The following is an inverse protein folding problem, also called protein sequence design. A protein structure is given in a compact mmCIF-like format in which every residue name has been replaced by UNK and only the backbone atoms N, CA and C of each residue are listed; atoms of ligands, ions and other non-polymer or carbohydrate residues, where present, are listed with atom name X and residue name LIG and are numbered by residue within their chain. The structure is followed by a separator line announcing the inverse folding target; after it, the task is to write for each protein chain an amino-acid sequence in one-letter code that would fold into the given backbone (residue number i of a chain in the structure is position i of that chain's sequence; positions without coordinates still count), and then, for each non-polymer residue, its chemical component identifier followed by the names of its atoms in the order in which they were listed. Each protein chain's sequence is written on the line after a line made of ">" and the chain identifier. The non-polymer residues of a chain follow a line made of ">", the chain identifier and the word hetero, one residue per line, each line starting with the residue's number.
data_IF_939329059780
#
_entry.id   IF_939329059780
#
_cell.length_a   1.000
_cell.length_b   1.000
_cell.length_c   1.000
_cell.angle_alpha   90.00
_cell.angle_beta   90.00
_cell.angle_gamma   90.00
#
_symmetry.space_group_name_H-M   'P 1'
#
loop_
_entity.id
_entity.type
_entity.pdbx_description
1 polymer ?
#
# COMPACT_ATOMS: atom_id res chain seq x y z
N UNK A 1 9.24 -44.00 -10.60
CA UNK A 1 7.64 -43.47 -11.20
C UNK A 1 7.46 -43.25 -9.49
N UNK A 2 7.48 -42.27 -8.38
CA UNK A 2 6.92 -41.66 -7.66
C UNK A 2 6.87 -40.31 -7.35
N UNK A 3 6.27 -39.87 -8.16
CA UNK A 3 6.11 -38.30 -8.60
C UNK A 3 5.19 -38.30 -6.98
N UNK A 4 5.91 -37.52 -6.06
CA UNK A 4 5.17 -37.01 -4.62
C UNK A 4 4.13 -35.89 -5.03
N UNK A 5 3.24 -35.83 -5.68
CA UNK A 5 2.07 -34.36 -5.63
C UNK A 5 1.95 -34.45 -4.72
N UNK A 6 2.18 -32.90 -4.48
CA UNK A 6 2.44 -32.06 -2.95
C UNK A 6 0.76 -31.56 -3.29
N UNK A 7 0.26 -31.77 -1.87
CA UNK A 7 -1.13 -31.53 -1.59
C UNK A 7 -0.78 -29.60 -1.56
N UNK A 8 -1.62 -29.25 -2.36
CA UNK A 8 -1.41 -27.91 -2.34
C UNK A 8 -2.72 -27.41 -1.08
N UNK A 9 -1.84 -26.62 -0.55
CA UNK A 9 -2.30 -26.01 0.84
C UNK A 9 -3.51 -25.36 0.92
N UNK A 10 -4.86 -25.70 0.42
CA UNK A 10 -6.09 -24.94 0.72
C UNK A 10 -6.47 -24.11 1.49
N UNK A 11 -5.68 -23.54 1.93
CA UNK A 11 -6.50 -22.51 2.60
C UNK A 11 -5.79 -20.79 2.05
N UNK A 12 -6.86 -19.93 2.64
CA UNK A 12 -6.33 -18.47 2.20
C UNK A 12 -5.67 -17.71 3.46
N UNK A 13 -5.28 -16.59 3.45
CA UNK A 13 -4.37 -16.01 4.61
C UNK A 13 -5.41 -15.21 5.56
N UNK A 14 -6.17 -15.53 6.30
CA UNK A 14 -7.36 -14.71 6.81
C UNK A 14 -6.15 -13.07 7.06
N UNK A 15 -5.37 -13.01 7.93
CA UNK A 15 -4.55 -11.73 7.69
C UNK A 15 -4.65 -10.70 6.53
N UNK A 16 -4.38 -11.21 5.31
CA UNK A 16 -4.47 -10.95 3.93
C UNK A 16 -5.95 -10.58 4.18
N UNK A 17 -6.78 -11.42 3.64
CA UNK A 17 -7.92 -11.01 3.39
C UNK A 17 -9.12 -10.01 4.33
N UNK A 18 -8.27 -10.01 5.82
CA UNK A 18 -9.16 -8.75 6.66
C UNK A 18 -8.10 -7.06 5.93
N UNK A 19 -6.77 -7.67 5.76
CA UNK A 19 -6.03 -5.94 5.75
C UNK A 19 -5.75 -6.01 4.56
N UNK A 20 -5.35 -6.64 3.51
CA UNK A 20 -5.17 -6.58 2.36
C UNK A 20 -6.14 -6.56 0.85
N UNK A 21 -6.51 -7.54 1.27
CA UNK A 21 -7.70 -7.92 0.02
C UNK A 21 -8.79 -7.16 -0.18
N UNK A 22 -8.59 -6.86 -1.52
CA UNK A 22 -9.59 -6.14 -2.49
C UNK A 22 -11.01 -6.47 -1.89
N UNK A 23 -12.17 -5.11 -2.57
CA UNK A 23 -13.75 -5.39 -2.39
C UNK A 23 -14.17 -6.49 -3.68
N UNK A 24 -15.33 -7.13 -3.69
CA UNK A 24 -15.33 -7.39 -4.79
C UNK A 24 -15.37 -8.66 -5.42
N UNK A 25 -13.86 -9.09 -4.94
CA UNK A 25 -13.09 -10.29 -5.57
C UNK A 25 -13.36 -11.55 -5.19
N UNK A 26 -14.31 -12.69 -6.05
CA UNK A 26 -14.92 -13.94 -5.92
C UNK A 26 -14.07 -14.63 -5.27
N UNK A 27 -13.79 -15.44 -4.12
CA UNK A 27 -13.30 -16.50 -4.10
C UNK A 27 -13.86 -17.69 -3.90
N UNK A 28 -13.53 -18.97 -5.61
CA UNK A 28 -14.27 -20.39 -5.35
C UNK A 28 -14.09 -20.68 -4.10
N UNK A 29 -14.85 -21.25 -3.12
CA UNK A 29 -14.91 -22.14 -2.23
C UNK A 29 -15.30 -23.71 -2.91
N UNK A 30 -14.37 -24.23 -2.35
CA UNK A 30 -14.47 -25.88 -1.98
C UNK A 30 -15.31 -26.73 -0.92
N UNK A 31 -15.81 -28.00 -0.69
CA UNK A 31 -16.28 -27.90 0.30
C UNK A 31 -15.18 -28.44 1.22
N UNK A 32 -13.47 -28.62 0.34
CA UNK A 32 -12.75 -28.24 1.54
C UNK A 32 -11.71 -26.85 1.94
N UNK A 33 -12.78 -25.96 1.59
CA UNK A 33 -12.58 -24.47 1.95
C UNK A 33 -13.64 -24.05 3.18
N UNK A 34 -14.81 -24.91 3.43
CA UNK A 34 -15.64 -25.20 4.21
C UNK A 34 -15.27 -24.71 5.73
N UNK A 35 -14.28 -25.25 5.86
CA UNK A 35 -13.00 -25.32 7.49
C UNK A 35 -12.53 -23.91 6.98
N UNK A 36 -11.59 -23.69 6.74
CA UNK A 36 -11.21 -22.01 6.14
C UNK A 36 -12.36 -21.10 6.27
N UNK A 37 -13.74 -21.07 5.82
CA UNK A 37 -14.88 -20.10 6.05
C UNK A 37 -15.16 -20.03 7.63
N UNK A 38 -15.05 -21.36 8.45
CA UNK A 38 -15.10 -20.96 9.64
C UNK A 38 -14.29 -20.44 10.52
N UNK A 39 -12.72 -21.00 10.03
CA UNK A 39 -11.66 -20.08 10.96
C UNK A 39 -12.06 -18.54 10.89
N UNK A 40 -12.60 -18.39 9.17
CA UNK A 40 -12.31 -17.12 9.02
C UNK A 40 -13.57 -16.08 10.02
N UNK A 41 -14.74 -16.78 10.06
CA UNK A 41 -16.14 -16.33 11.08
C UNK A 41 -15.41 -16.23 12.75
N UNK A 42 -14.67 -16.94 12.98
CA UNK A 42 -14.34 -17.28 14.28
C UNK A 42 -12.74 -16.77 14.58
N UNK A 43 -12.31 -16.14 13.16
CA UNK A 43 -10.76 -15.38 13.48
C UNK A 43 -10.87 -14.48 14.98
N UNK A 44 -9.52 -14.82 15.68
CA UNK A 44 -9.88 -14.15 16.75
C UNK A 44 -7.97 -13.11 17.01
N UNK A 45 -7.20 -13.62 16.46
CA UNK A 45 -5.92 -13.53 16.67
C UNK A 45 -6.08 -11.57 16.37
N UNK A 46 -5.69 -11.08 17.04
CA UNK A 46 -4.79 -9.75 16.85
C UNK A 46 -4.26 -9.19 15.35
N UNK A 47 -4.85 -8.36 14.87
CA UNK A 47 -4.60 -7.70 13.83
C UNK A 47 -3.75 -7.16 13.58
N UNK A 48 -2.58 -7.06 12.95
CA UNK A 48 -1.32 -5.42 13.32
C UNK A 48 -1.68 -4.62 11.78
N UNK A 49 -2.21 -3.51 12.36
CA UNK A 49 -2.21 -2.66 11.18
C UNK A 49 -2.16 -0.63 11.73
N UNK A 50 -1.92 -0.09 10.62
CA UNK A 50 -2.35 1.26 10.92
C UNK A 50 -3.66 1.57 11.29
N UNK A 51 -3.51 3.05 12.31
CA UNK A 51 -5.15 3.33 12.47
C UNK A 51 -4.99 4.55 11.87
N UNK A 52 -6.05 5.19 11.25
CA UNK A 52 -5.93 6.81 10.60
C UNK A 52 -6.46 7.68 11.26
N UNK A 53 -7.27 7.15 12.68
CA UNK A 53 -7.35 7.89 13.62
C UNK A 53 -6.91 8.51 14.85
N UNK A 54 -6.13 7.27 15.15
CA UNK A 54 -4.83 7.86 16.23
C UNK A 54 -3.27 7.96 15.40
N UNK A 55 -3.38 7.58 14.25
CA UNK A 55 -2.12 8.00 13.46
C UNK A 55 -1.30 7.24 13.88
N UNK A 56 -0.94 5.82 14.19
CA UNK A 56 -0.23 5.20 14.64
C UNK A 56 -0.37 3.45 14.04
N UNK A 57 0.80 3.24 14.39
CA UNK A 57 0.62 1.26 14.48
C UNK A 57 -0.44 0.90 15.85
N UNK A 58 -1.37 -0.54 15.33
CA UNK A 58 -1.41 -0.67 16.62
C UNK A 58 -2.36 -1.81 16.07
N UNK A 59 -2.29 -2.94 17.08
CA UNK A 59 -2.84 -4.15 17.03
C UNK A 59 -4.63 -3.72 17.36
N UNK A 60 -5.35 -4.40 16.52
CA UNK A 60 -7.05 -4.54 16.47
C UNK A 60 -7.36 -5.96 16.70
N UNK A 61 -8.06 -5.94 17.87
CA UNK A 61 -8.41 -6.83 18.18
C UNK A 61 -10.00 -7.23 18.40
N UNK A 62 -10.45 -8.21 17.91
CA UNK A 62 -12.12 -8.89 17.75
C UNK A 62 -12.96 -8.01 18.79
N UNK A 63 -14.40 -7.70 18.59
CA UNK A 63 -15.40 -6.62 19.17
C UNK A 63 -16.43 -7.88 18.65
N UNK A 64 -17.18 -7.72 19.69
CA UNK A 64 -18.55 -8.26 19.92
C UNK A 64 -18.85 -9.83 19.88
N UNK A 65 -20.00 -10.26 20.15
CA UNK A 65 -19.75 -12.00 20.34
C UNK A 65 -19.71 -12.97 19.69
N UNK A 66 -19.23 -13.89 20.11
CA UNK A 66 -18.79 -15.18 19.11
C UNK A 66 -20.45 -15.52 18.69
N UNK A 67 -20.75 -16.11 17.22
CA UNK A 67 -21.61 -16.76 17.07
C UNK A 67 -21.87 -17.84 17.37
N UNK A 68 -22.18 -18.73 17.99
CA UNK A 68 -22.10 -19.94 18.74
C UNK A 68 -22.60 -20.64 18.24
N UNK A 69 -21.86 -21.24 16.83
CA UNK A 69 -21.58 -22.26 16.29
C UNK A 69 -21.03 -23.36 17.35
N UNK A 70 -22.05 -24.40 17.87
CA UNK A 70 -21.73 -25.45 18.91
C UNK A 70 -20.34 -25.85 18.74
N UNK A 71 -19.30 -26.10 19.00
CA UNK A 71 -17.75 -26.94 18.89
C UNK A 71 -18.43 -28.02 18.33
N UNK A 72 -17.84 -28.67 17.43
CA UNK A 72 -18.32 -29.88 16.88
C UNK A 72 -18.19 -31.02 18.31
N UNK A 73 -18.75 -31.44 18.49
CA UNK A 73 -18.98 -32.33 19.74
C UNK A 73 -17.24 -33.09 19.91
N UNK A 74 -16.81 -33.08 21.20
CA UNK A 74 -15.43 -33.77 20.70
C UNK A 74 -15.37 -35.54 20.56
N UNK A 75 -15.02 -35.89 19.47
CA UNK A 75 -15.56 -37.27 18.82
C UNK A 75 -16.70 -37.65 17.52
N UNK A 76 -17.10 -36.15 17.11
CA UNK A 76 -18.02 -35.78 15.71
C UNK A 76 -16.95 -36.77 14.73
N UNK A 77 -17.73 -37.66 13.84
CA UNK A 77 -17.05 -38.19 13.10
C UNK A 77 -17.16 -37.31 11.51
N UNK A 78 -16.13 -37.51 10.92
CA UNK A 78 -15.75 -36.59 9.73
C UNK A 78 -17.26 -35.98 8.71
N UNK A 79 -17.84 -36.75 8.92
CA UNK A 79 -19.67 -36.98 8.36
C UNK A 79 -20.17 -35.44 9.23
N UNK A 80 -20.42 -35.48 10.65
CA UNK A 80 -21.02 -34.08 10.78
C UNK A 80 -20.04 -33.18 10.81
N UNK A 81 -18.57 -33.16 11.11
CA UNK A 81 -18.24 -32.08 10.69
C UNK A 81 -18.26 -31.95 8.98
N UNK A 82 -18.27 -32.61 7.71
CA UNK A 82 -18.41 -32.08 6.45
C UNK A 82 -20.45 -32.06 6.25
N UNK A 83 -20.82 -32.11 7.60
CA UNK A 83 -22.61 -31.34 7.28
C UNK A 83 -22.22 -30.14 7.71
N UNK A 84 -21.40 -29.52 9.04
CA UNK A 84 -21.00 -28.83 9.61
C UNK A 84 -20.68 -27.65 8.23
N UNK A 85 -19.68 -28.03 7.66
CA UNK A 85 -18.99 -27.27 6.73
C UNK A 85 -19.40 -26.83 5.69
N UNK A 86 -20.65 -28.12 4.76
CA UNK A 86 -21.31 -27.88 3.86
C UNK A 86 -22.70 -26.91 4.18
N UNK A 87 -23.13 -26.68 5.27
CA UNK A 87 -24.03 -25.63 5.63
C UNK A 87 -23.72 -24.36 5.71
N UNK A 88 -21.91 -24.14 6.36
CA UNK A 88 -21.36 -23.08 6.05
C UNK A 88 -21.13 -23.06 4.63
N UNK A 89 -21.61 -23.37 3.73
CA UNK A 89 -21.17 -22.48 1.92
C UNK A 89 -23.01 -22.33 1.63
N UNK A 90 -24.15 -22.33 2.98
CA UNK A 90 -24.56 -21.40 2.28
C UNK A 90 -24.94 -20.23 2.13
N UNK A 91 -25.47 -19.49 0.87
CA UNK A 91 -25.85 -18.33 0.87
C UNK A 91 -26.08 -17.15 2.06
N UNK A 92 -25.07 -16.26 2.65
CA UNK A 92 -25.55 -15.62 3.89
C UNK A 92 -24.76 -14.42 3.88
N UNK A 93 -24.33 -13.03 4.74
CA UNK A 93 -23.87 -12.13 4.84
C UNK A 93 -22.94 -12.10 6.20
N UNK A 94 -21.88 -11.86 6.50
CA UNK A 94 -21.27 -11.58 7.79
C UNK A 94 -20.60 -10.65 7.83
N UNK A 95 -19.90 -10.06 9.26
CA UNK A 95 -19.03 -9.10 9.40
C UNK A 95 -17.85 -9.33 10.60
N UNK A 96 -17.06 -8.91 10.71
CA UNK A 96 -16.23 -8.68 11.25
C UNK A 96 -15.78 -7.77 12.11
N UNK A 97 -15.61 -7.84 12.88
CA UNK A 97 -15.56 -6.37 14.14
C UNK A 97 -14.14 -6.16 14.64
N UNK A 98 -13.42 -5.40 14.59
CA UNK A 98 -12.49 -5.19 15.61
C UNK A 98 -12.24 -3.55 15.92
N UNK A 99 -11.61 -3.74 17.89
CA UNK A 99 -11.21 -2.07 17.65
C UNK A 99 -9.52 -2.30 18.10
N UNK A 100 -9.40 -0.93 17.57
CA UNK A 100 -8.10 -0.57 17.78
C UNK A 100 -7.48 -0.46 19.33
N UNK A 101 -6.42 -0.45 19.50
CA UNK A 101 -6.17 -0.94 21.24
C UNK A 101 -5.30 0.66 21.79
N UNK A 102 -5.34 1.52 20.56
CA UNK A 102 -5.11 2.56 21.32
C UNK A 102 -5.98 3.54 21.51
N UNK A 103 -6.74 3.44 20.71
CA UNK A 103 -8.12 5.16 20.64
C UNK A 103 -9.61 3.67 20.13
N UNK A 104 -9.79 3.08 20.36
CA UNK A 104 -10.85 1.76 20.22
C UNK A 104 -11.93 2.48 19.06
N UNK A 105 -11.12 2.88 18.22
CA UNK A 105 -11.82 3.09 16.68
C UNK A 105 -11.75 1.86 15.59
N UNK A 106 -12.72 1.35 15.56
CA UNK A 106 -13.46 0.53 15.03
C UNK A 106 -12.95 -0.24 13.39
N UNK A 107 -12.10 -1.23 13.32
CA UNK A 107 -12.35 -1.78 11.79
C UNK A 107 -13.63 -2.82 11.67
N UNK A 108 -14.27 -2.73 10.30
CA UNK A 108 -15.40 -3.94 10.15
C UNK A 108 -15.13 -3.95 9.12
N UNK A 109 -15.12 -5.61 8.70
CA UNK A 109 -15.10 -6.09 7.05
C UNK A 109 -16.26 -7.21 6.91
N UNK A 110 -17.05 -6.71 5.66
CA UNK A 110 -18.16 -7.66 5.16
C UNK A 110 -17.98 -8.48 4.44
N UNK A 111 -18.70 -9.61 4.51
CA UNK A 111 -18.36 -10.64 3.59
C UNK A 111 -19.73 -11.01 3.02
N UNK A 112 -19.79 -11.57 1.94
CA UNK A 112 -21.06 -12.60 1.59
C UNK A 112 -20.71 -13.98 0.80
N UNK A 113 -21.05 -14.58 1.53
CA UNK A 113 -21.22 -16.04 0.73
C UNK A 113 -22.45 -15.93 -0.27
N UNK A 114 -21.64 -16.02 -1.66
CA UNK A 114 -23.16 -16.96 -2.70
C UNK A 114 -22.57 -18.05 -3.35
N UNK A 115 -23.30 -18.21 -3.96
CA UNK A 115 -23.31 -19.27 -5.31
C UNK A 115 -21.79 -19.69 -5.16
N UNK A 116 -21.22 -20.30 -3.52
CA UNK A 116 -19.84 -21.13 -3.46
C UNK A 116 -18.93 -20.01 -3.97
N UNK A 117 -18.80 -18.81 -3.75
CA UNK A 117 -18.02 -17.89 -3.70
C UNK A 117 -18.32 -17.20 -2.21
N UNK A 118 -16.96 -16.56 -1.52
CA UNK A 118 -16.28 -15.77 -0.56
C UNK A 118 -16.40 -14.31 -1.25
N UNK A 119 -16.90 -13.45 -0.80
CA UNK A 119 -16.64 -12.36 -1.50
C UNK A 119 -17.12 -11.19 0.03
N UNK A 120 -15.56 -10.70 -0.13
CA UNK A 120 -15.95 -9.43 0.74
C UNK A 120 -16.30 -8.30 0.00
N UNK A 121 -17.41 -7.40 0.50
CA UNK A 121 -18.57 -6.63 0.53
C UNK A 121 -18.20 -5.21 0.61
N UNK A 122 -17.34 -5.37 1.64
CA UNK A 122 -17.02 -3.78 2.45
C UNK A 122 -15.83 -3.60 3.25
N UNK A 123 -15.23 -2.78 3.66
CA UNK A 123 -14.82 -2.37 4.81
C UNK A 123 -14.46 -0.92 4.98
N UNK A 124 -14.57 -0.88 6.51
CA UNK A 124 -14.09 0.45 6.76
C UNK A 124 -12.70 0.30 8.44
N UNK A 125 -12.22 1.09 8.30
CA UNK A 125 -11.77 2.17 7.45
C UNK A 125 -11.09 1.12 6.31
N UNK A 126 -10.79 1.79 5.23
CA UNK A 126 -10.55 0.94 3.81
C UNK A 126 -9.32 0.92 4.20
N UNK A 127 -8.89 -0.47 2.81
CA UNK A 127 -7.75 -0.92 2.94
C UNK A 127 -6.23 -0.11 2.93
N UNK A 128 -6.48 0.97 2.42
CA UNK A 128 -6.18 2.01 1.85
C UNK A 128 -5.79 2.88 3.10
N UNK A 129 -6.36 3.34 4.39
CA UNK A 129 -6.35 4.14 5.62
C UNK A 129 -5.67 3.12 6.69
N UNK A 130 -5.65 1.84 6.33
CA UNK A 130 -5.17 0.77 7.72
C UNK A 130 -3.55 0.55 7.13
N UNK A 131 -3.15 1.87 5.86
CA UNK A 131 -1.45 1.17 5.68
C UNK A 131 -0.75 2.82 6.15
N UNK A 132 0.30 2.81 7.00
CA UNK A 132 0.63 4.52 7.09
C UNK A 132 0.89 5.01 5.75
N UNK A 133 0.54 5.97 6.42
CA UNK A 133 1.65 7.00 5.07
C UNK A 133 2.97 7.07 5.53
N UNK A 134 3.37 6.79 4.13
CA UNK A 134 4.51 6.62 4.03
C UNK A 134 5.56 7.50 4.95
N UNK A 135 6.09 7.28 6.09
CA UNK A 135 6.53 8.02 7.53
C UNK A 135 7.42 8.92 7.43
N UNK A 136 8.74 7.78 6.39
CA UNK A 136 10.17 8.42 5.87
C UNK A 136 10.02 9.24 4.91
N UNK A 137 8.93 9.92 4.27
CA UNK A 137 8.64 10.49 3.27
C UNK A 137 7.87 11.62 4.13
N UNK A 138 7.10 11.65 5.56
CA UNK A 138 6.02 12.61 6.21
C UNK A 138 6.89 13.77 5.57
N UNK A 139 8.14 14.48 5.82
CA UNK A 139 8.72 15.49 5.91
C UNK A 139 8.93 16.09 4.32
N UNK A 140 8.92 15.37 3.60
CA UNK A 140 9.28 15.94 1.57
C UNK A 140 8.09 15.98 1.09
N UNK A 141 7.16 15.37 1.24
CA UNK A 141 5.70 15.06 0.76
C UNK A 141 4.65 15.73 1.72
N UNK A 142 3.99 16.16 0.94
CA UNK A 142 3.10 16.83 1.78
C UNK A 142 1.73 16.01 1.79
N UNK A 143 0.86 15.95 2.78
CA UNK A 143 -0.08 14.94 3.29
C UNK A 143 -1.05 14.64 1.57
N UNK A 144 -1.46 15.47 0.71
CA UNK A 144 -1.86 15.29 -0.31
C UNK A 144 -1.13 14.11 -1.27
N UNK A 145 0.55 14.35 -1.72
CA UNK A 145 1.01 13.81 -2.52
C UNK A 145 1.38 12.02 -1.51
N UNK A 146 1.53 12.29 -0.42
CA UNK A 146 1.25 11.26 0.61
C UNK A 146 0.57 9.99 0.10
N UNK A 147 -0.57 10.52 0.35
CA UNK A 147 -1.76 9.86 -0.37
C UNK A 147 -2.11 9.57 -1.71
N UNK A 148 -1.25 10.56 -2.29
CA UNK A 148 -1.18 10.08 -4.32
C UNK A 148 -0.46 8.61 -4.30
N UNK A 149 0.28 8.58 -3.81
CA UNK A 149 1.83 7.46 -3.32
C UNK A 149 1.04 6.16 -2.90
N UNK A 150 0.53 5.92 -1.83
CA UNK A 150 -0.16 4.98 -1.57
C UNK A 150 -1.27 4.38 -2.20
N UNK A 151 -1.91 5.46 -2.73
CA UNK A 151 -3.06 4.91 -3.67
C UNK A 151 -2.64 4.14 -4.94
N UNK A 152 -1.61 4.78 -5.39
CA UNK A 152 -0.52 4.21 -6.42
C UNK A 152 -0.52 2.90 -6.44
N UNK A 153 0.53 2.69 -5.29
CA UNK A 153 0.28 1.34 -4.83
C UNK A 153 -0.61 0.07 -4.27
N UNK A 154 -1.59 0.91 -3.61
CA UNK A 154 -2.75 -0.10 -3.58
C UNK A 154 -3.31 -0.36 -4.99
N UNK A 155 -3.89 0.87 -5.84
CA UNK A 155 -4.17 0.32 -7.08
C UNK A 155 -3.23 -0.76 -7.78
N UNK A 156 -2.20 -1.06 -8.25
CA UNK A 156 -1.09 -1.35 -8.42
C UNK A 156 -1.29 -2.98 -7.80
N UNK A 157 -1.27 -2.89 -6.46
CA UNK A 157 -1.62 -4.67 -5.76
C UNK A 157 -3.15 -5.13 -5.83
N UNK A 158 -4.23 -3.87 -6.97
CA UNK A 158 -5.11 -4.40 -6.90
C UNK A 158 -5.23 -5.16 -8.42
N UNK A 159 -4.76 -4.79 -9.12
CA UNK A 159 -4.28 -4.93 -10.66
C UNK A 159 -5.14 -3.53 -11.52
N UNK A 160 -5.17 -2.29 -10.75
CA UNK A 160 -5.63 -1.58 -11.71
C UNK A 160 -4.29 -0.48 -11.96
N UNK A 161 -3.67 -1.10 -13.04
CA UNK A 161 -2.80 -0.56 -13.04
C UNK A 161 -2.68 0.71 -13.81
N UNK A 162 -3.45 1.20 -15.54
CA UNK A 162 -3.53 2.68 -15.86
C UNK A 162 -3.58 3.49 -14.50
N UNK A 163 -5.16 3.17 -13.66
CA UNK A 163 -5.14 4.28 -12.16
C UNK A 163 -4.24 4.15 -11.43
N UNK A 164 -3.16 2.92 -11.05
CA UNK A 164 -2.11 3.18 -10.25
C UNK A 164 -1.03 4.67 -10.94
N UNK A 165 -0.94 3.99 -11.92
CA UNK A 165 -0.14 5.03 -12.87
C UNK A 165 -0.07 6.39 -13.38
N UNK A 166 -1.39 6.40 -13.30
CA UNK A 166 -1.98 8.22 -12.96
C UNK A 166 -1.48 8.79 -11.76
N UNK A 167 -1.59 8.40 -10.88
CA UNK A 167 -1.78 8.93 -8.97
C UNK A 167 0.00 8.75 -9.02
N UNK A 168 0.71 7.93 -9.39
CA UNK A 168 2.16 7.28 -9.64
C UNK A 168 2.86 9.45 -10.42
N UNK A 169 2.46 8.92 -11.71
CA UNK A 169 2.65 10.37 -12.68
C UNK A 169 2.67 11.84 -11.69
N UNK A 170 1.97 11.53 -11.27
CA UNK A 170 1.19 12.74 -10.49
C UNK A 170 2.48 13.16 -9.74
N UNK A 171 2.73 12.22 -8.44
CA UNK A 171 3.48 12.29 -8.03
C UNK A 171 4.79 12.52 -7.88
N UNK A 172 5.92 11.93 -9.31
CA UNK A 172 6.96 11.88 -9.65
C UNK A 172 6.95 13.61 -10.65
N UNK A 173 6.08 14.08 -11.32
CA UNK A 173 5.53 15.35 -12.04
C UNK A 173 5.76 16.28 -11.39
N UNK A 174 5.28 16.28 -9.86
CA UNK A 174 5.63 17.27 -8.96
C UNK A 174 7.61 16.93 -8.25
N UNK A 175 7.91 15.83 -7.82
CA UNK A 175 9.01 15.92 -7.59
C UNK A 175 10.51 16.53 -8.20
N UNK A 176 9.91 16.25 -9.98
CA UNK A 176 10.64 16.75 -10.91
C UNK A 176 10.95 18.02 -10.87
N UNK A 177 9.53 19.08 -10.83
CA UNK A 177 9.03 20.22 -10.49
C UNK A 177 9.68 20.90 -9.51
N UNK A 178 9.30 20.60 -8.28
CA UNK A 178 10.50 20.89 -7.11
C UNK A 178 11.84 20.81 -7.35
N UNK A 179 12.54 19.79 -7.70
CA UNK A 179 13.92 19.72 -8.83
C UNK A 179 14.23 20.78 -9.43
N UNK A 180 13.41 21.03 -10.20
CA UNK A 180 13.53 22.39 -11.55
C UNK A 180 13.26 23.86 -10.25
N UNK A 181 12.54 23.81 -9.49
CA UNK A 181 12.62 25.25 -8.82
C UNK A 181 13.61 25.51 -8.21
N UNK A 182 14.12 24.83 -7.84
CA UNK A 182 15.87 24.27 -6.72
C UNK A 182 17.16 24.98 -8.07
N UNK A 183 16.53 24.35 -9.35
CA UNK A 183 17.74 25.12 -10.43
C UNK A 183 17.76 26.13 -10.87
N UNK A 184 16.17 26.81 -11.23
CA UNK A 184 15.58 28.10 -11.51
C UNK A 184 16.89 29.36 -11.10
N UNK A 185 17.66 29.31 -10.12
CA UNK A 185 18.21 30.36 -9.26
C UNK A 185 19.68 30.37 -10.00
N UNK A 186 20.01 28.70 -10.88
CA UNK A 186 21.14 28.73 -10.92
C UNK A 186 21.96 29.77 -11.92
N UNK A 187 23.55 29.79 -11.89
CA UNK A 187 23.87 30.65 -13.08
C UNK A 187 23.80 29.67 -14.50
N UNK A 188 23.34 30.46 -15.59
CA UNK A 188 23.25 29.53 -17.08
C UNK A 188 21.69 28.76 -17.00
N UNK A 189 20.27 28.77 -16.17
CA UNK A 189 19.18 27.88 -16.20
C UNK A 189 18.69 28.65 -17.17
N UNK A 190 18.56 27.72 -18.59
CA UNK A 190 17.36 28.05 -19.70
C UNK A 190 16.42 27.42 -19.13
N UNK A 191 15.13 28.67 -18.66
CA UNK A 191 13.85 27.80 -18.57
C UNK A 191 13.13 27.49 -20.00
N UNK A 192 13.58 28.19 -20.91
CA UNK A 192 12.44 27.96 -22.14
C UNK A 192 12.53 26.76 -22.79
N UNK A 193 14.71 26.11 -22.65
CA UNK A 193 14.44 25.17 -22.70
C UNK A 193 14.06 23.96 -22.25
N UNK A 194 14.11 24.10 -20.66
CA UNK A 194 13.30 23.03 -19.76
C UNK A 194 12.09 22.76 -19.86
N UNK A 195 11.17 23.92 -20.28
CA UNK A 195 9.24 24.29 -20.56
C UNK A 195 9.28 23.37 -22.07
N UNK A 196 10.08 23.62 -22.70
CA UNK A 196 9.65 22.83 -24.29
C UNK A 196 10.35 21.26 -24.44
N UNK A 197 11.20 20.87 -23.43
CA UNK A 197 11.07 19.51 -23.25
C UNK A 197 10.49 18.33 -22.95
N UNK A 198 10.42 17.41 -23.27
CA UNK A 198 9.47 16.45 -23.07
C UNK A 198 9.72 15.85 -21.36
N UNK A 199 9.14 15.03 -20.80
CA UNK A 199 9.51 14.46 -19.38
C UNK A 199 11.49 13.82 -19.66
N UNK A 200 11.01 13.09 -20.61
CA UNK A 200 13.03 12.72 -20.73
C UNK A 200 13.62 13.71 -20.68
N UNK A 201 13.46 14.64 -21.25
CA UNK A 201 14.49 15.80 -21.41
C UNK A 201 14.58 16.36 -20.79
N UNK A 202 13.42 16.62 -19.84
CA UNK A 202 13.35 17.40 -18.51
C UNK A 202 14.27 16.67 -17.25
N UNK A 203 14.36 15.51 -17.33
CA UNK A 203 14.96 14.70 -16.36
C UNK A 203 16.48 14.46 -16.42
N UNK A 204 16.58 14.35 -18.02
CA UNK A 204 17.95 14.87 -18.30
C UNK A 204 18.59 16.51 -17.77
N UNK A 205 17.86 17.33 -17.83
CA UNK A 205 18.11 19.04 -17.60
C UNK A 205 18.61 18.92 -15.99
N UNK A 206 17.71 18.04 -14.98
CA UNK A 206 17.74 18.07 -13.77
C UNK A 206 18.36 17.39 -12.80
N UNK A 207 19.37 16.53 -13.97
CA UNK A 207 19.76 15.32 -13.62
C UNK A 207 20.79 14.62 -12.61
N UNK A 208 21.78 16.07 -12.50
CA UNK A 208 22.92 16.44 -10.87
C UNK A 208 22.47 16.63 -10.11
N UNK A 209 20.90 16.74 -9.87
CA UNK A 209 19.70 16.74 -8.55
C UNK A 209 19.00 15.62 -8.30
N UNK A 210 19.32 14.64 -9.54
CA UNK A 210 18.45 13.11 -9.68
C UNK A 210 19.10 11.81 -9.15
N UNK A 211 18.66 11.02 -8.54
CA UNK A 211 19.37 9.62 -8.16
C UNK A 211 20.39 9.44 -9.87
N UNK A 212 21.28 8.54 -9.73
CA UNK A 212 21.48 8.21 -10.91
C UNK A 212 20.77 7.02 -11.72
N UNK A 213 20.46 6.14 -10.63
CA UNK A 213 18.63 5.18 -11.26
C UNK A 213 18.12 5.62 -12.43
N UNK A 214 17.78 7.00 -12.31
CA UNK A 214 16.60 7.91 -12.75
C UNK A 214 16.95 8.59 -14.04
N UNK A 215 18.31 9.07 -14.19
CA UNK A 215 18.87 9.19 -15.57
C UNK A 215 19.14 7.83 -16.18
N UNK A 216 20.04 7.09 -15.56
CA UNK A 216 20.58 6.35 -16.59
C UNK A 216 19.18 5.17 -17.64
N UNK A 217 17.98 5.29 -16.75
CA UNK A 217 16.73 4.42 -17.15
C UNK A 217 15.39 5.62 -18.28
N UNK A 218 16.22 6.32 -19.15
CA UNK A 218 15.19 6.96 -19.92
C UNK A 218 14.19 6.33 -20.33
N UNK A 219 13.85 5.28 -20.53
CA UNK A 219 13.04 4.62 -21.12
C UNK A 219 11.86 4.64 -20.21
N UNK A 220 12.37 4.49 -19.35
CA UNK A 220 10.84 4.83 -18.38
C UNK A 220 10.08 6.18 -18.37
N UNK A 221 10.59 7.07 -18.63
CA UNK A 221 10.00 8.48 -18.42
C UNK A 221 9.40 8.44 -19.49
N UNK A 222 9.98 7.40 -20.96
CA UNK A 222 9.78 7.76 -22.14
C UNK A 222 7.56 7.06 -22.16
N UNK A 223 7.73 6.38 -21.04
CA UNK A 223 5.99 5.80 -20.75
C UNK A 223 5.38 6.62 -19.76
N UNK A 224 6.12 7.40 -18.97
CA UNK A 224 5.53 8.04 -17.95
C UNK A 224 5.15 9.43 -18.89
N UNK A 225 5.53 9.97 -19.94
CA UNK A 225 5.03 10.54 -21.04
C UNK A 225 3.37 10.49 -21.05
N UNK A 226 3.37 9.37 -21.96
CA UNK A 226 2.54 8.81 -22.84
C UNK A 226 1.07 9.48 -21.80
N UNK A 227 -0.16 9.31 -22.49
CA UNK A 227 -1.33 9.96 -22.58
C UNK A 227 -2.15 8.43 -21.75
N UNK A 228 -3.25 8.35 -21.23
CA UNK A 228 -3.84 7.18 -20.27
C UNK A 228 -4.36 6.65 -21.60
N UNK A 229 -4.56 6.87 -22.64
CA UNK A 229 -5.41 6.08 -23.77
C UNK A 229 -4.18 5.41 -24.86
N UNK A 230 -3.15 5.60 -24.59
CA UNK A 230 -1.36 5.07 -25.09
C UNK A 230 -1.37 3.80 -24.25
N UNK A 231 -1.78 3.48 -23.17
CA UNK A 231 -1.25 2.59 -22.47
C UNK A 231 -2.61 1.54 -21.96
N UNK A 232 -2.07 -0.14 -21.76
CA UNK A 232 -2.67 -0.93 -21.40
C UNK A 232 -2.26 -1.22 -19.32
N UNK A 233 -3.40 -1.76 -19.64
CA UNK A 233 -3.25 -1.96 -17.71
C UNK A 233 -2.05 -2.72 -17.51
N UNK A 234 -1.99 -3.96 -18.52
CA UNK A 234 -0.89 -4.68 -18.23
C UNK A 234 0.82 -3.82 -18.81
N UNK A 235 0.89 -3.05 -19.19
CA UNK A 235 1.90 -2.23 -19.60
C UNK A 235 1.83 -1.60 -18.31
N UNK A 236 0.40 -0.55 -17.67
CA UNK A 236 1.33 -0.43 -16.23
C UNK A 236 1.52 -1.25 -15.33
N UNK A 237 0.77 -2.24 -14.91
CA UNK A 237 1.19 -2.77 -14.54
C UNK A 237 2.87 -3.57 -14.40
N UNK A 238 3.23 -3.96 -15.49
CA UNK A 238 4.67 -4.13 -15.37
C UNK A 238 5.72 -3.22 -14.94
N UNK A 239 5.43 -1.78 -15.70
CA UNK A 239 6.19 -0.62 -15.54
C UNK A 239 6.09 -0.09 -14.20
N UNK A 240 4.84 -0.14 -13.24
CA UNK A 240 4.83 0.64 -11.94
C UNK A 240 5.74 0.13 -11.02
N UNK A 241 6.57 -0.97 -11.01
CA UNK A 241 7.62 -1.34 -9.84
C UNK A 241 8.66 -0.80 -10.08
N UNK A 242 9.47 -0.43 -11.48
CA UNK A 242 10.19 0.14 -11.58
C UNK A 242 10.30 1.60 -11.50
N UNK A 243 9.02 2.31 -11.75
CA UNK A 243 9.03 3.51 -11.66
C UNK A 243 8.46 3.94 -10.23
N UNK A 244 7.69 3.21 -9.81
CA UNK A 244 7.46 3.59 -8.06
C UNK A 244 9.09 3.49 -7.37
N UNK A 245 10.12 2.75 -7.81
CA UNK A 245 11.03 2.40 -7.02
C UNK A 245 12.00 3.78 -7.47
N UNK A 246 12.61 4.02 -8.52
CA UNK A 246 12.24 5.08 -9.12
C UNK A 246 12.43 6.75 -8.47
N UNK A 247 11.06 7.15 -8.21
CA UNK A 247 10.35 7.99 -6.99
C UNK A 247 10.50 7.47 -5.75
N UNK A 248 10.83 6.47 -5.11
CA UNK A 248 11.13 6.10 -3.68
C UNK A 248 12.62 6.48 -4.07
N UNK A 249 13.83 6.41 -4.82
CA UNK A 249 14.57 6.89 -4.51
C UNK A 249 15.05 8.60 -4.62
N UNK A 250 14.59 9.13 -5.57
CA UNK A 250 14.44 10.66 -5.36
C UNK A 250 13.74 11.00 -4.26
N UNK A 251 12.85 10.36 -3.58
CA UNK A 251 12.26 10.47 -1.96
C UNK A 251 13.31 10.55 -0.74
N UNK A 252 14.15 9.18 -0.99
CA UNK A 252 15.20 8.79 -0.11
C UNK A 252 16.34 9.84 -0.08
N UNK A 253 16.54 10.06 -1.51
CA UNK A 253 17.94 11.17 -1.25
C UNK A 253 17.30 12.58 -1.06
N UNK A 254 16.28 13.31 -0.87
CA UNK A 254 15.99 14.50 -0.52
C UNK A 254 15.59 14.44 0.94
N UNK A 255 15.30 13.08 1.26
CA UNK A 255 15.19 13.01 3.19
C UNK A 255 16.48 13.33 3.57
N UNK A 256 17.43 12.57 3.07
CA UNK A 256 18.89 12.27 3.34
C UNK A 256 19.21 13.84 3.36
N UNK A 257 19.29 14.56 2.15
CA UNK A 257 19.46 15.86 1.74
C UNK A 257 19.09 16.55 3.25
N UNK A 258 17.58 16.57 3.18
CA UNK A 258 17.01 17.39 4.24
C UNK A 258 17.49 17.01 6.17
N UNK A 259 17.74 15.71 6.23
CA UNK A 259 18.25 15.84 7.30
C UNK A 259 19.65 15.97 7.54
N UNK A 260 21.00 15.85 6.65
CA UNK A 260 22.41 16.64 6.22
C UNK A 260 21.87 18.05 6.73
N UNK A 261 20.98 18.79 5.77
CA UNK A 261 21.06 20.37 6.39
C UNK A 261 20.25 20.81 7.85
N UNK A 262 19.66 19.95 8.04
CA UNK A 262 19.32 19.88 9.91
C UNK A 262 20.35 19.90 10.64
N UNK A 263 21.34 19.12 10.56
CA UNK A 263 22.36 18.77 11.59
C UNK A 263 23.02 19.54 11.31
N UNK A 264 23.89 19.88 10.22
CA UNK A 264 24.77 21.05 9.81
C UNK A 264 24.22 22.38 10.55
N UNK A 265 22.89 22.49 10.27
CA UNK A 265 22.40 23.68 10.93
C UNK A 265 22.75 23.96 12.09
N UNK A 266 21.82 22.69 12.93
CA UNK A 266 22.12 22.38 14.57
C UNK A 266 23.36 22.73 15.24
N UNK A 267 24.59 22.02 14.24
CA UNK A 267 25.80 22.26 14.55
C UNK A 267 26.50 23.74 14.63
N UNK A 268 25.80 24.56 13.76
CA UNK A 268 26.31 25.64 13.54
C UNK A 268 25.76 26.60 14.89
N UNK A 269 24.34 26.64 14.52
CA UNK A 269 23.89 27.29 16.23
C UNK A 269 24.32 26.88 17.07
N UNK A 270 24.67 25.54 17.40
CA UNK A 270 26.23 25.06 18.86
C UNK A 270 26.77 25.65 18.77
N UNK A 271 27.79 26.32 17.66
CA UNK A 271 29.12 26.76 17.90
C UNK A 271 28.97 27.78 18.08
N UNK A 272 27.86 29.07 17.47
CA UNK A 272 27.73 30.51 17.86
C UNK A 272 27.05 30.63 19.32
N UNK A 273 26.37 29.31 19.51
CA UNK A 273 26.32 29.96 21.58
C UNK A 273 27.41 29.74 22.31
N UNK A 274 27.92 28.87 21.73
CA UNK A 274 29.29 28.95 22.62
C UNK A 274 30.73 29.47 22.42
N UNK A 275 30.19 30.57 20.97
CA UNK A 275 31.24 31.41 21.15
C UNK A 275 30.78 32.89 21.74
N UNK A 276 29.39 32.56 21.95
CA UNK A 276 29.05 33.97 22.55
C UNK A 276 29.12 33.96 24.41
N UNK A 277 29.55 32.23 24.57
CA UNK A 277 29.84 32.30 26.10
C UNK A 277 30.95 32.67 26.72
N UNK A 278 32.07 32.59 25.70
CA UNK A 278 33.35 32.81 25.53
C UNK A 278 33.80 34.08 25.39
N UNK A 279 32.88 34.75 24.67
CA UNK A 279 32.90 36.35 24.57
C UNK A 279 32.16 37.23 25.91
#
# INVERSE_FOLDING_TARGET
>A
MTAGSSEASNSFSIPYLLLRDGLYNPRPLTPALGRSLIALENYREPLDAYCPHCGRQSLFTRTGPVPEFPPAPEGAADAEHDLAATQALRDRSFSLEFACGRCSQALVVYFRVQQMHLIKTGQYPSVYDLHPPDRDFAEILDARRRRELARAELLHAHGVGIGAFVYLRGVFESLLEETHQELTSDPGWNEEHYRRADVPGKVNLVGDRLPAFVVEHRHLWAIVDKSPQQLTEKECQDYFPAVNQAVRLILTRKANEQRERRATEAARQAVADLTQRIS
#
